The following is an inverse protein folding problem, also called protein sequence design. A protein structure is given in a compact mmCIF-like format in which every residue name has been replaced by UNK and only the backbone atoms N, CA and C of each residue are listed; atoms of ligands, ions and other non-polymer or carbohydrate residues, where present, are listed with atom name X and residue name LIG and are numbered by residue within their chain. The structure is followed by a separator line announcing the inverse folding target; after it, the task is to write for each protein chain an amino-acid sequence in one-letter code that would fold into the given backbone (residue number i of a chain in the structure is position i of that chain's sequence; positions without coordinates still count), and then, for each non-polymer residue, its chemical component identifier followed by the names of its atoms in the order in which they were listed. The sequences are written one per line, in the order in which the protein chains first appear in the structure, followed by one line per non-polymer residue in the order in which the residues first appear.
data_IF_665513309266
#
_entry.id   IF_665513309266
#
_cell.length_a   1.000
_cell.length_b   1.000
_cell.length_c   1.000
_cell.angle_alpha   90.00
_cell.angle_beta   90.00
_cell.angle_gamma   90.00
#
_symmetry.space_group_name_H-M   'P 1'
#
loop_
_entity.id
_entity.type
_entity.pdbx_description
1 polymer ?
#
# COMPACT_ATOMS: atom_id res chain seq x y z
N UNK A 1 6.26 -25.28 4.35
CA UNK A 1 5.89 -23.96 3.68
C UNK A 1 4.42 -24.38 2.67
N UNK A 2 3.17 -24.35 3.99
CA UNK A 2 1.97 -24.95 3.72
C UNK A 2 1.36 -23.87 2.54
N UNK A 3 1.18 -24.93 1.39
CA UNK A 3 -0.55 -24.14 0.69
C UNK A 3 -1.23 -24.38 0.88
N UNK A 4 -1.30 -22.48 1.72
CA UNK A 4 -3.09 -22.27 2.03
C UNK A 4 -3.86 -22.23 1.29
N UNK A 5 -4.71 -23.38 1.07
CA UNK A 5 -5.67 -23.33 0.01
C UNK A 5 -6.67 -22.25 0.64
N UNK A 6 -7.15 -21.42 -0.47
CA UNK A 6 -8.08 -20.45 -0.69
C UNK A 6 -9.50 -20.93 -0.37
N UNK A 7 -9.96 -21.16 0.67
CA UNK A 7 -10.94 -21.84 1.23
C UNK A 7 -12.32 -21.17 1.65
N UNK A 8 -13.57 -21.19 1.15
CA UNK A 8 -14.82 -20.42 1.09
C UNK A 8 -14.66 -19.49 2.87
N UNK A 9 -14.06 -20.27 3.41
CA UNK A 9 -14.22 -19.33 4.91
C UNK A 9 -13.50 -18.72 5.39
N UNK A 10 -11.76 -18.76 4.92
CA UNK A 10 -10.98 -18.15 4.48
C UNK A 10 -11.36 -16.87 4.00
N UNK A 11 -11.82 -16.67 2.78
CA UNK A 11 -11.99 -15.85 1.96
C UNK A 11 -13.28 -15.14 3.06
N UNK A 12 -14.11 -15.39 3.74
CA UNK A 12 -15.18 -14.91 4.64
C UNK A 12 -14.27 -14.17 6.18
N UNK A 13 -13.98 -14.68 6.18
CA UNK A 13 -12.86 -13.75 7.54
C UNK A 13 -12.18 -12.57 6.55
N UNK A 14 -11.46 -13.38 5.71
CA UNK A 14 -10.79 -11.98 5.30
C UNK A 14 -11.50 -10.68 5.06
N UNK A 15 -12.67 -10.71 4.06
CA UNK A 15 -13.41 -10.31 3.64
C UNK A 15 -14.08 -9.19 5.13
N UNK A 16 -14.46 -9.72 6.32
CA UNK A 16 -14.91 -8.78 7.11
C UNK A 16 -14.37 -8.21 8.19
N UNK A 17 -12.83 -8.58 7.85
CA UNK A 17 -11.66 -8.29 8.35
C UNK A 17 -11.34 -6.72 8.03
N UNK A 18 -10.93 -7.33 6.42
CA UNK A 18 -10.77 -6.11 5.64
C UNK A 18 -12.37 -5.50 5.71
N UNK A 19 -13.13 -5.18 5.52
CA UNK A 19 -14.33 -4.11 5.68
C UNK A 19 -14.07 -3.45 6.79
N UNK A 20 -13.79 -4.02 8.02
CA UNK A 20 -14.06 -3.74 9.54
C UNK A 20 -12.50 -2.71 9.47
N UNK A 21 -11.70 -2.93 8.98
CA UNK A 21 -10.35 -2.08 8.51
C UNK A 21 -10.57 -0.96 7.67
N UNK A 22 -11.21 -1.04 6.10
CA UNK A 22 -12.01 -0.21 5.25
C UNK A 22 -12.82 0.89 6.62
N UNK A 23 -14.07 0.09 7.16
CA UNK A 23 -15.16 1.14 7.95
C UNK A 23 -13.83 2.30 8.38
N UNK A 24 -12.77 2.43 9.15
CA UNK A 24 -11.71 3.07 10.15
C UNK A 24 -10.63 4.24 9.03
N UNK A 25 -10.93 3.55 7.87
CA UNK A 25 -10.01 4.43 6.70
C UNK A 25 -10.99 5.24 6.40
N UNK A 26 -12.36 5.70 6.88
CA UNK A 26 -13.06 6.58 5.82
C UNK A 26 -12.69 8.20 6.29
N UNK A 27 -12.38 9.07 5.00
CA UNK A 27 -13.11 8.89 3.60
C UNK A 27 -11.51 7.97 2.83
N UNK A 28 -11.74 6.80 2.71
CA UNK A 28 -10.53 5.90 1.52
C UNK A 28 -10.79 6.55 0.58
N UNK A 29 -9.86 6.41 -0.52
CA UNK A 29 -9.52 6.54 -1.71
C UNK A 29 -10.29 5.38 -2.06
N UNK A 30 -11.58 5.62 -3.44
CA UNK A 30 -11.75 4.02 -3.78
C UNK A 30 -10.87 3.48 -4.69
N UNK A 31 -9.81 3.63 -5.07
CA UNK A 31 -9.01 2.90 -5.58
C UNK A 31 -8.34 2.12 -4.88
N UNK A 32 -7.94 2.34 -3.17
CA UNK A 32 -7.24 1.65 -2.40
C UNK A 32 -8.24 0.65 -1.97
N UNK A 33 -9.65 0.79 -1.92
CA UNK A 33 -10.80 -0.24 -1.62
C UNK A 33 -10.69 -1.37 -2.35
N UNK A 34 -10.62 -0.99 -3.64
CA UNK A 34 -10.47 -1.88 -5.02
C UNK A 34 -9.27 -2.93 -4.99
N UNK A 35 -8.37 -2.24 -4.48
CA UNK A 35 -6.89 -3.17 -4.51
C UNK A 35 -7.08 -4.20 -3.21
N UNK A 36 -7.31 -3.42 -1.92
CA UNK A 36 -7.32 -4.46 -0.90
C UNK A 36 -8.52 -6.00 -1.23
N UNK A 37 -9.27 -5.14 -2.59
CA UNK A 37 -10.52 -6.63 -2.52
C UNK A 37 -9.67 -7.83 -3.65
N UNK A 38 -8.63 -7.52 -4.36
CA UNK A 38 -8.04 -7.80 -4.70
C UNK A 38 -6.81 -8.46 -4.58
N UNK A 39 -6.22 -7.87 -3.84
CA UNK A 39 -5.06 -8.01 -2.93
C UNK A 39 -4.78 -7.62 -1.61
N UNK A 40 -4.67 -8.85 -0.54
CA UNK A 40 -4.74 -8.81 0.76
C UNK A 40 -3.12 -8.28 1.06
N UNK A 41 -1.81 -8.41 0.74
CA UNK A 41 -0.66 -8.07 1.23
C UNK A 41 0.22 -8.23 -0.34
N UNK A 42 1.34 -7.42 -0.69
CA UNK A 42 2.03 -7.82 -1.75
C UNK A 42 3.07 -7.23 -0.77
N UNK A 43 3.96 -8.71 -0.99
CA UNK A 43 5.47 -9.16 -0.37
C UNK A 43 6.42 -9.46 -1.50
N UNK A 44 7.71 -8.16 -1.88
CA UNK A 44 8.08 -8.74 -3.20
C UNK A 44 9.50 -8.36 -2.45
N UNK A 45 10.01 -9.25 -1.42
CA UNK A 45 11.48 -9.09 -0.67
C UNK A 45 12.51 -8.74 -1.67
N UNK A 46 12.67 -9.63 -2.81
CA UNK A 46 13.55 -10.08 -4.20
C UNK A 46 13.31 -8.50 -5.36
N UNK A 47 12.69 -7.58 -4.95
CA UNK A 47 12.78 -6.52 -5.89
C UNK A 47 13.60 -5.43 -5.21
N UNK A 48 14.82 -4.86 -5.66
CA UNK A 48 15.44 -4.25 -4.94
C UNK A 48 15.68 -4.11 -3.56
N UNK A 49 15.29 -2.78 -3.24
CA UNK A 49 15.18 -2.90 -1.66
C UNK A 49 14.01 -3.70 -0.73
N UNK A 50 13.35 -4.41 -1.63
CA UNK A 50 12.01 -5.42 -0.72
C UNK A 50 10.95 -4.63 -0.88
N UNK A 51 9.75 -4.45 -1.99
CA UNK A 51 8.82 -3.80 -1.60
C UNK A 51 7.40 -4.25 -1.05
N UNK A 52 6.75 -3.93 -0.42
CA UNK A 52 5.87 -4.35 0.73
C UNK A 52 4.35 -3.29 0.23
N UNK A 53 3.35 -3.99 0.11
CA UNK A 53 1.97 -3.22 -0.15
C UNK A 53 1.51 -4.26 1.83
N UNK A 54 1.07 -3.10 2.49
CA UNK A 54 0.98 -3.29 3.78
C UNK A 54 -0.38 -3.88 3.39
N UNK A 55 -1.03 -5.03 4.51
CA UNK A 55 -2.28 -5.34 4.80
C UNK A 55 -2.69 -4.02 5.29
N UNK A 56 -4.17 -4.53 4.88
CA UNK A 56 -5.83 -3.52 5.53
C UNK A 56 -5.49 -3.13 7.03
N UNK A 57 -5.09 -4.35 7.67
CA UNK A 57 -5.14 -4.16 8.94
C UNK A 57 -4.37 -3.19 9.90
N UNK A 58 -3.05 -3.90 9.09
CA UNK A 58 -1.26 -3.24 9.63
C UNK A 58 -1.32 -1.45 8.91
N UNK A 59 -2.20 -1.14 7.95
CA UNK A 59 -2.57 0.49 7.16
C UNK A 59 -3.39 0.65 8.40
N UNK A 60 -4.76 0.47 8.82
CA UNK A 60 -5.47 1.02 9.63
C UNK A 60 -4.58 1.28 11.33
N UNK A 61 -4.43 0.34 12.02
CA UNK A 61 -3.46 0.58 12.95
C UNK A 61 -2.15 1.54 12.78
N UNK A 62 -1.37 1.90 11.57
CA UNK A 62 -1.01 3.25 11.31
C UNK A 62 -1.55 4.06 11.44
N UNK A 63 -2.88 4.31 10.78
CA UNK A 63 -3.59 4.92 10.31
C UNK A 63 -3.79 5.72 12.11
N UNK A 64 -4.53 4.66 13.44
CA UNK A 64 -4.70 5.00 14.56
C UNK A 64 -3.54 5.82 15.19
N UNK A 65 -2.25 5.35 15.04
CA UNK A 65 -1.04 5.38 15.56
C UNK A 65 -0.64 6.48 14.97
N UNK A 66 -0.55 6.88 13.67
CA UNK A 66 0.37 8.40 13.22
C UNK A 66 -0.72 8.77 12.39
N UNK A 67 -1.93 8.70 11.80
CA UNK A 67 -3.02 9.79 11.29
C UNK A 67 -2.45 9.77 9.61
N UNK A 68 -3.54 10.03 8.94
CA UNK A 68 -3.39 11.07 7.66
C UNK A 68 -1.95 11.06 7.25
N UNK A 69 -1.02 11.25 6.60
CA UNK A 69 -0.05 12.43 6.08
C UNK A 69 -0.85 13.59 5.40
N UNK A 70 -0.14 14.26 5.62
CA UNK A 70 -0.85 15.68 4.85
C UNK A 70 0.12 16.20 3.70
N UNK A 71 -0.21 16.22 2.77
CA UNK A 71 0.64 16.24 1.14
C UNK A 71 -0.17 18.07 0.96
N UNK A 72 1.03 19.00 1.18
CA UNK A 72 0.98 20.54 0.31
C UNK A 72 0.08 19.80 -0.88
N UNK A 73 -0.93 20.76 -0.99
CA UNK A 73 -1.88 20.91 -2.21
C UNK A 73 -2.40 19.53 -2.31
N UNK A 74 -2.69 18.64 -1.58
CA UNK A 74 -3.22 17.36 -1.59
C UNK A 74 -4.15 17.05 -0.51
N UNK A 75 -5.19 16.23 -0.93
CA UNK A 75 -5.80 15.50 -0.10
C UNK A 75 -5.01 14.56 1.37
N UNK A 76 -5.66 14.48 2.53
CA UNK A 76 -5.15 13.42 3.56
C UNK A 76 -4.34 12.25 2.86
N UNK A 77 -3.22 11.60 2.46
CA UNK A 77 -2.69 10.68 1.67
C UNK A 77 -2.43 9.63 3.39
N UNK A 78 -3.15 8.33 2.61
CA UNK A 78 -2.60 7.10 3.49
C UNK A 78 -1.49 6.62 3.54
N UNK A 79 -0.86 6.15 3.97
CA UNK A 79 0.49 5.07 3.85
C UNK A 79 0.05 3.89 4.35
N UNK A 80 0.43 3.17 2.36
CA UNK A 80 -0.31 2.05 2.56
C UNK A 80 1.02 0.74 2.11
N UNK A 81 1.81 1.33 1.55
CA UNK A 81 3.42 0.22 1.57
C UNK A 81 4.49 0.94 1.40
N UNK A 82 5.41 -0.15 1.74
CA UNK A 82 7.01 0.56 2.02
C UNK A 82 8.17 -0.30 0.82
N UNK A 83 9.31 0.59 0.83
CA UNK A 83 10.25 -0.18 0.08
C UNK A 83 11.39 -1.02 0.46
N UNK A 84 10.95 -1.59 1.83
CA UNK A 84 12.13 -1.76 2.80
C UNK A 84 13.27 -1.34 3.44
N UNK A 85 13.80 -0.15 2.53
CA UNK A 85 14.63 0.85 2.97
C UNK A 85 13.94 1.73 3.53
N UNK A 86 12.76 1.69 4.29
CA UNK A 86 12.46 2.95 5.36
C UNK A 86 11.80 3.87 4.90
N UNK A 87 11.70 3.88 3.58
CA UNK A 87 10.73 4.62 2.31
C UNK A 87 9.31 4.16 2.50
N UNK A 88 8.15 5.04 2.47
CA UNK A 88 6.98 4.43 2.84
C UNK A 88 6.51 5.42 1.54
N UNK A 89 4.91 4.87 1.18
CA UNK A 89 4.14 5.17 -0.07
C UNK A 89 2.61 5.37 0.49
N UNK A 90 2.47 6.80 0.28
CA UNK A 90 1.10 7.45 0.85
C UNK A 90 -0.04 7.68 -0.59
N UNK A 91 -1.15 7.07 -0.61
CA UNK A 91 -2.05 7.37 -1.66
C UNK A 91 -2.81 8.70 -1.08
N UNK A 92 -3.08 9.48 -1.37
CA UNK A 92 -3.81 10.51 -2.09
C UNK A 92 -5.09 10.67 -2.15
N UNK A 93 -5.85 11.27 -1.52
CA UNK A 93 -7.65 11.18 -1.92
C UNK A 93 -7.86 11.39 -3.26
N UNK A 94 -6.88 12.20 -3.95
CA UNK A 94 -7.07 12.39 -5.30
C UNK A 94 -6.39 11.64 -6.20
N UNK A 95 -6.32 9.83 -5.72
CA UNK A 95 -5.71 8.48 -6.55
C UNK A 95 -4.25 8.93 -6.63
N UNK A 96 -3.25 9.47 -6.54
CA UNK A 96 -1.59 10.03 -6.66
C UNK A 96 -1.03 9.33 -5.61
N UNK A 97 -0.18 8.28 -5.73
CA UNK A 97 0.89 8.18 -5.01
C UNK A 97 2.11 8.48 -4.74
N UNK A 98 2.34 9.00 -3.30
CA UNK A 98 3.44 9.94 -3.10
C UNK A 98 4.26 8.94 -2.40
N UNK A 99 6.07 9.09 -2.27
CA UNK A 99 6.90 8.47 -1.67
C UNK A 99 7.58 9.55 -1.03
N UNK A 100 7.99 8.87 0.74
CA UNK A 100 8.68 10.04 1.38
C UNK A 100 10.16 10.29 0.59
N UNK A 101 10.71 10.97 1.08
CA UNK A 101 12.11 11.57 0.25
C UNK A 101 12.78 11.02 1.22
N UNK A 102 12.71 10.64 2.36
CA UNK A 102 13.95 9.78 3.50
C UNK A 102 12.99 8.99 4.49
N UNK A 103 13.68 7.64 5.25
CA UNK A 103 13.43 6.90 4.96
C UNK A 103 12.72 7.11 6.64
N UNK A 104 11.58 8.31 6.95
CA UNK A 104 10.79 8.60 7.67
C UNK A 104 9.76 8.97 7.81
N UNK A 105 8.35 8.87 8.30
CA UNK A 105 7.19 8.93 7.78
C UNK A 105 6.53 10.41 7.92
N UNK A 106 7.43 11.20 8.55
CA UNK A 106 6.80 12.51 8.84
C UNK A 106 7.85 13.37 7.73
N UNK A 107 8.59 12.61 6.67
CA UNK A 107 9.27 14.02 5.45
C UNK A 107 8.33 13.97 4.44
N UNK A 108 9.03 14.99 4.27
CA UNK A 108 8.40 15.72 2.86
C UNK A 108 8.32 14.47 1.86
N UNK A 109 7.32 14.14 0.65
CA UNK A 109 6.63 13.69 -0.12
C UNK A 109 7.09 14.00 -1.40
N UNK A 110 7.79 13.16 -2.67
CA UNK A 110 7.69 13.42 -4.10
C UNK A 110 6.90 12.33 -4.74
N UNK A 111 6.26 12.65 -5.70
CA UNK A 111 5.12 12.12 -6.50
C UNK A 111 5.48 10.73 -7.13
N UNK A 112 5.24 9.95 -6.94
CA UNK A 112 5.79 8.56 -7.04
C UNK A 112 4.83 7.95 -8.55
N UNK A 113 3.38 8.29 -8.61
CA UNK A 113 3.34 7.91 -9.47
C UNK A 113 1.70 8.73 -9.44
N UNK A 114 1.38 8.50 -10.98
CA UNK A 114 -0.31 9.03 -10.55
C UNK A 114 -1.14 8.70 -10.58
N UNK A 115 -0.86 7.24 -10.11
CA UNK A 115 -2.02 6.23 -9.72
C UNK A 115 -1.39 4.82 -9.20
N UNK A 116 -2.54 4.01 -8.63
CA UNK A 116 -2.02 2.46 -8.61
C UNK A 116 -1.89 2.20 -9.59
N UNK A 117 -2.22 2.18 -10.70
CA UNK A 117 -1.86 1.05 -11.87
C UNK A 117 -0.51 1.63 -12.05
N UNK A 118 -0.56 2.84 -12.36
CA UNK A 118 0.78 3.35 -12.97
C UNK A 118 2.02 2.91 -11.48
N UNK A 119 1.67 2.83 -10.39
CA UNK A 119 2.85 2.30 -9.72
C UNK A 119 2.97 0.92 -9.84
N UNK A 120 1.68 0.07 -9.93
CA UNK A 120 2.13 -1.48 -10.12
C UNK A 120 2.40 -2.14 -11.82
N UNK A 121 2.82 -0.97 -12.57
CA UNK A 121 3.27 -1.14 -13.80
C UNK A 121 4.75 -0.64 -13.62
N UNK A 122 5.30 0.19 -13.00
CA UNK A 122 6.34 0.20 -12.66
C UNK A 122 7.30 -0.75 -11.92
N UNK A 123 6.93 -1.13 -10.80
CA UNK A 123 6.87 -2.27 -10.24
C UNK A 123 6.93 -3.32 -10.37
N UNK A 124 6.12 -3.67 -11.73
CA UNK A 124 6.41 -4.87 -12.73
C UNK A 124 7.32 -4.94 -13.69
N UNK A 125 7.84 -3.61 -14.31
CA UNK A 125 8.93 -3.35 -15.04
C UNK A 125 10.06 -3.58 -13.89
N UNK A 126 10.05 -3.15 -12.87
CA UNK A 126 11.48 -3.34 -11.86
C UNK A 126 12.15 -4.49 -11.42
N UNK A 127 10.49 -5.83 -10.89
CA UNK A 127 10.92 -7.25 -11.56
C UNK A 127 11.24 -7.42 -12.84
N UNK A 128 10.89 -7.27 -13.13
CA UNK A 128 11.19 -7.56 -14.94
C UNK A 128 12.96 -7.32 -15.29
N UNK A 129 12.77 -6.17 -14.70
CA UNK A 129 14.23 -5.63 -15.12
C UNK A 129 15.55 -6.01 -14.03
N UNK A 130 15.33 -6.33 -12.90
CA UNK A 130 16.20 -7.00 -12.41
C UNK A 130 16.45 -8.70 -12.46
N UNK A 131 15.56 -9.06 -13.17
CA UNK A 131 15.98 -10.63 -13.99
C UNK A 131 16.77 -10.19 -15.13
N UNK A 132 18.35 -10.05 -14.69
CA UNK A 132 19.41 -10.28 -15.66
C UNK A 132 20.31 -11.93 -15.33
N UNK A 133 20.17 -12.24 -16.60
CA UNK A 133 20.55 -13.48 -17.00
C UNK A 133 21.57 -13.81 -16.11
#
# INVERSE_FOLDING_TARGET
MTDDRLDAEWLRGWCEHVDTALVELTPIPSDLTTMYWVIDEVSLPDVENGYFVHPATLVADHFREYGAVQIDGEEPALVFASDGGGHVFALAGSGRIWRSTTPSWLDQFDLAAAGLQEFFEELSRQISGSGRP
#
